data_IF_810118035967
#
_entry.id   IF_810118035967
#
_cell.length_a   1.000
_cell.length_b   1.000
_cell.length_c   1.000
_cell.angle_alpha   90.00
_cell.angle_beta   90.00
_cell.angle_gamma   90.00
#
_symmetry.space_group_name_H-M   'P 1'
#
loop_
_entity.id
_entity.type
_entity.pdbx_description
1 polymer ?
#
# COMPACT_ATOMS: atom_id res chain seq x y z
N UNK A 1 9.02 5.50 -7.03
CA UNK A 1 9.60 5.53 -5.81
C UNK A 1 9.29 3.23 -5.32
N UNK A 2 10.23 3.56 -4.20
CA UNK A 2 10.46 1.72 -4.38
C UNK A 2 8.94 1.55 -3.59
N UNK A 3 8.17 0.08 -3.24
CA UNK A 3 7.30 -0.12 -2.67
C UNK A 3 6.91 0.39 -1.42
N UNK A 4 8.32 -0.04 -0.67
CA UNK A 4 9.27 0.11 0.82
C UNK A 4 8.73 1.83 1.22
N UNK A 5 9.34 2.76 0.70
CA UNK A 5 9.43 4.35 0.71
C UNK A 5 7.86 4.63 0.97
N UNK A 6 6.83 3.92 0.20
CA UNK A 6 5.23 4.06 -0.23
C UNK A 6 4.50 3.60 0.99
N UNK A 7 4.85 2.95 1.60
CA UNK A 7 4.59 2.29 2.82
C UNK A 7 4.74 2.67 3.51
N UNK A 8 6.14 3.32 4.36
CA UNK A 8 6.88 3.72 5.30
C UNK A 8 5.69 5.29 5.45
N UNK A 9 5.84 5.86 4.53
CA UNK A 9 4.97 7.46 4.23
C UNK A 9 3.87 6.84 4.86
N UNK A 10 3.03 6.11 4.06
CA UNK A 10 1.76 5.77 4.67
C UNK A 10 1.47 5.27 6.11
N UNK A 11 2.30 4.58 7.26
CA UNK A 11 2.45 4.45 8.03
C UNK A 11 2.82 5.38 9.48
N UNK A 12 3.98 6.37 8.76
CA UNK A 12 4.19 7.46 9.13
C UNK A 12 3.01 8.23 9.78
N UNK A 13 1.95 8.75 8.86
CA UNK A 13 0.56 8.90 8.50
C UNK A 13 -0.69 8.56 8.94
N UNK A 14 -0.22 7.24 9.62
CA UNK A 14 -1.22 6.52 10.17
C UNK A 14 -0.72 6.03 12.00
N UNK A 15 0.63 7.06 12.56
CA UNK A 15 0.42 6.88 13.39
C UNK A 15 -0.32 7.47 14.53
N UNK A 16 -0.65 7.03 15.96
CA UNK A 16 -1.39 7.50 16.33
C UNK A 16 -1.23 8.79 17.68
N UNK A 17 0.34 8.83 17.11
CA UNK A 17 0.72 10.09 17.94
C UNK A 17 0.31 11.32 16.81
N UNK A 18 0.18 11.58 16.15
CA UNK A 18 -0.05 12.99 15.31
C UNK A 18 -0.85 13.26 15.55
N UNK A 19 -0.90 14.64 15.76
CA UNK A 19 -2.41 16.04 16.26
C UNK A 19 -3.33 15.80 15.46
N UNK A 20 -3.20 15.14 14.09
CA UNK A 20 -3.63 15.55 12.37
C UNK A 20 -3.88 14.51 11.92
N UNK A 21 -4.89 13.80 11.43
CA UNK A 21 -4.89 12.99 10.73
C UNK A 21 -5.05 13.72 9.45
N UNK A 22 -3.97 13.32 8.38
CA UNK A 22 -4.13 13.84 6.66
C UNK A 22 -4.81 12.94 5.49
N UNK A 23 -6.39 12.63 6.10
CA UNK A 23 -6.94 11.69 5.70
C UNK A 23 -6.44 11.89 3.65
N UNK A 24 -7.07 12.88 3.43
CA UNK A 24 -6.43 13.05 1.74
C UNK A 24 -5.35 12.43 1.88
N UNK A 25 -3.90 12.51 2.26
CA UNK A 25 -2.75 12.55 1.89
C UNK A 25 -2.88 10.98 1.89
N UNK A 26 -3.82 10.29 3.20
CA UNK A 26 -3.85 8.52 3.17
C UNK A 26 -4.50 8.51 2.44
N UNK A 27 -5.20 8.97 1.49
CA UNK A 27 -6.40 8.20 0.84
C UNK A 27 -5.84 8.65 -0.75
N UNK A 28 -4.84 9.31 -0.88
CA UNK A 28 -3.67 9.22 -1.92
C UNK A 28 -2.78 8.21 -2.12
N UNK A 29 -2.14 8.03 -1.03
CA UNK A 29 -1.19 7.06 -0.79
C UNK A 29 -1.85 5.83 -1.10
N UNK A 30 -2.96 5.46 -0.16
CA UNK A 30 -3.96 4.19 -1.04
C UNK A 30 -4.13 4.33 -2.42
N UNK A 31 -4.35 4.76 -2.65
CA UNK A 31 -4.71 4.88 -4.53
C UNK A 31 -3.35 4.49 -4.94
N UNK A 32 -2.37 5.38 -5.00
CA UNK A 32 -1.26 4.88 -5.16
C UNK A 32 -0.56 3.54 -5.14
N UNK A 33 -0.70 2.97 -4.22
CA UNK A 33 -0.68 1.58 -3.86
C UNK A 33 -1.55 0.50 -4.45
N UNK A 34 -3.02 0.98 -4.40
CA UNK A 34 -3.56 0.56 -5.56
C UNK A 34 -3.14 0.10 -6.50
N UNK A 35 -3.00 1.53 -7.62
CA UNK A 35 -2.11 1.53 -8.76
C UNK A 35 -1.14 0.53 -9.19
N UNK A 36 -0.04 0.68 -8.23
CA UNK A 36 1.22 -0.25 -8.35
C UNK A 36 0.76 -1.60 -7.93
N UNK A 37 -0.27 -1.84 -7.13
CA UNK A 37 -0.60 -3.46 -7.22
C UNK A 37 -0.85 -3.77 -8.76
N UNK A 38 -2.05 -3.26 -9.21
CA UNK A 38 -2.85 -3.58 -10.75
C UNK A 38 -0.97 -3.74 -11.44
N UNK A 39 -0.53 -2.50 -11.49
CA UNK A 39 0.50 -2.63 -12.69
C UNK A 39 1.67 -4.00 -12.38
N UNK A 40 1.86 -4.43 -11.42
CA UNK A 40 2.44 -5.47 -10.67
C UNK A 40 1.54 -6.49 -11.06
N UNK A 41 0.43 -7.02 -11.06
CA UNK A 41 -0.25 -8.29 -11.12
C UNK A 41 -0.56 -8.16 -13.04
N UNK A 42 -0.98 -6.92 -13.74
CA UNK A 42 -0.92 -7.00 -15.01
C UNK A 42 0.65 -7.25 -15.47
N UNK A 43 1.97 -6.94 -14.83
CA UNK A 43 3.14 -7.47 -15.56
C UNK A 43 3.15 -8.83 -15.00
N UNK A 44 2.93 -9.52 -14.15
CA UNK A 44 2.88 -10.65 -13.26
C UNK A 44 2.30 -12.01 -14.82
N UNK A 45 1.32 -11.05 -15.17
CA UNK A 45 0.12 -11.92 -15.97
C UNK A 45 0.93 -12.02 -17.48
N UNK A 46 1.84 -10.98 -17.72
CA UNK A 46 2.34 -11.08 -18.85
C UNK A 46 3.88 -11.71 -19.01
N UNK A 47 4.24 -12.03 -17.84
CA UNK A 47 5.90 -12.44 -17.17
C UNK A 47 5.90 -14.28 -17.76
N UNK A 48 6.48 -14.59 -18.27
CA UNK A 48 6.82 -16.41 -18.48
C UNK A 48 7.90 -16.73 -18.02
N UNK A 49 9.08 -15.60 -17.10
CA UNK A 49 10.32 -16.16 -16.23
C UNK A 49 9.27 -16.70 -15.15
N UNK A 50 9.73 -17.61 -14.45
CA UNK A 50 9.44 -18.44 -13.36
C UNK A 50 10.47 -17.29 -12.22
N UNK A 51 11.02 -16.69 -11.88
CA UNK A 51 12.14 -15.97 -10.97
C UNK A 51 11.54 -14.94 -11.18
N UNK A 52 11.26 -13.89 -11.86
CA UNK A 52 10.31 -12.64 -12.13
C UNK A 52 8.64 -13.17 -11.82
N UNK A 53 8.31 -14.56 -12.20
CA UNK A 53 6.89 -14.54 -11.62
C UNK A 53 6.91 -14.18 -10.08
N UNK A 54 7.55 -15.06 -9.66
CA UNK A 54 7.61 -15.74 -8.30
C UNK A 54 7.66 -13.63 -7.12
N UNK A 55 8.69 -13.31 -8.09
CA UNK A 55 9.14 -11.79 -7.44
C UNK A 55 8.44 -10.81 -7.28
N UNK A 56 7.56 -11.02 -8.65
CA UNK A 56 6.16 -10.14 -9.18
C UNK A 56 4.94 -10.28 -7.40
N UNK A 57 4.65 -11.72 -7.41
CA UNK A 57 3.71 -12.37 -6.93
C UNK A 57 4.11 -11.88 -5.15
N UNK A 58 5.40 -12.31 -5.01
CA UNK A 58 5.69 -11.68 -3.34
C UNK A 58 5.67 -10.20 -3.24
N UNK A 59 5.66 -9.29 -4.81
CA UNK A 59 5.65 -7.73 -4.57
C UNK A 59 4.17 -7.49 -4.47
N UNK A 60 3.05 -8.20 -5.17
CA UNK A 60 1.38 -7.76 -4.98
C UNK A 60 1.34 -8.32 -3.53
N UNK A 61 2.08 -9.30 -3.27
CA UNK A 61 1.20 -9.79 -1.69
C UNK A 61 1.63 -8.63 -0.87
N UNK A 62 2.53 -8.00 -0.23
CA UNK A 62 3.43 -7.32 0.01
C UNK A 62 2.22 -5.71 0.25
N UNK A 63 2.21 -5.27 -1.06
CA UNK A 63 1.44 -4.20 -1.18
C UNK A 63 -0.02 -4.50 -1.34
N UNK A 64 -0.45 -5.49 -0.78
CA UNK A 64 -1.95 -5.89 -1.09
C UNK A 64 -2.05 -5.78 0.62
N UNK A 65 -1.33 -6.87 1.37
CA UNK A 65 -1.47 -6.69 2.93
C UNK A 65 -0.92 -5.69 3.68
N UNK A 66 -0.13 -4.54 3.31
CA UNK A 66 0.54 -3.42 3.67
C UNK A 66 -0.94 -2.54 3.40
N UNK A 67 -1.36 -2.17 2.39
CA UNK A 67 -2.84 -1.56 2.25
C UNK A 67 -3.86 -2.31 3.14
N UNK A 68 -4.35 -3.40 3.36
CA UNK A 68 -5.32 -3.62 3.93
C UNK A 68 -5.03 -3.30 5.28
N UNK A 69 -3.91 -3.54 5.96
CA UNK A 69 -3.71 -2.86 7.20
C UNK A 69 -3.89 -1.54 7.29
N UNK A 70 -3.41 -0.76 6.11
CA UNK A 70 -3.43 0.32 5.87
C UNK A 70 -4.95 1.46 6.22
N UNK A 71 -5.78 0.64 5.08
CA UNK A 71 -6.91 0.94 5.34
C UNK A 71 -7.99 0.33 6.69
N UNK A 72 -7.60 -0.46 7.60
CA UNK A 72 -7.75 -0.82 9.05
C UNK A 72 -7.54 0.17 10.13
N UNK A 73 -6.57 0.44 9.85
CA UNK A 73 -5.94 1.71 10.86
C UNK A 73 -6.67 3.01 10.41
N UNK A 74 -6.65 3.05 8.90
CA UNK A 74 -7.21 4.78 8.88
C UNK A 74 -9.10 4.46 9.25
N UNK A 75 -9.39 3.17 9.25
CA UNK A 75 -10.70 3.33 10.11
C UNK A 75 -10.99 3.02 11.36
N UNK A 76 -10.09 2.91 12.13
CA UNK A 76 -9.80 3.03 13.80
C UNK A 76 -9.59 4.56 13.89
N UNK A 77 -8.45 5.27 12.74
CA UNK A 77 -8.67 6.81 13.65
C UNK A 77 -9.71 7.47 13.24
N UNK A 78 -10.22 7.17 11.81
CA UNK A 78 -11.36 7.95 11.11
C UNK A 78 -12.39 7.77 12.57
N UNK A 79 -12.85 6.57 13.08
CA UNK A 79 -14.02 6.24 13.89
C UNK A 79 -13.71 6.53 14.98
N UNK A 80 -12.60 6.91 15.57
CA UNK A 80 -12.27 7.93 16.90
C UNK A 80 -12.00 9.65 16.90
N UNK A 81 -12.50 9.94 15.39
CA UNK A 81 -12.45 11.64 15.94
C UNK A 81 -14.08 11.28 15.61
#
# INVERSE_FOLDING_TARGET
MPPEKLIEKLFRLLDPGRKKLKSERIRDLLKKMKKQERAAKSKLKKTKNKTKHKRLATKIKILHTQRKKAIKRYRQLTSKC
#
